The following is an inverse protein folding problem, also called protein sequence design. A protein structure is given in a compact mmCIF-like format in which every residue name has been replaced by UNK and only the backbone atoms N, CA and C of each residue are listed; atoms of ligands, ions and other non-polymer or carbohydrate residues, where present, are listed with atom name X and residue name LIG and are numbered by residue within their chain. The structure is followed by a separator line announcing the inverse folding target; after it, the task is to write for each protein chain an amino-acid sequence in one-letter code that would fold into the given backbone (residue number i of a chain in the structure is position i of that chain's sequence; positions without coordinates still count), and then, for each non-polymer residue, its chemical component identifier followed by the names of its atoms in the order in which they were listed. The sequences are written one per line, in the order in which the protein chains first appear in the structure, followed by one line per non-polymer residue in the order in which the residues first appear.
data_IF_939914427936
#
_entry.id   IF_939914427936
#
_cell.length_a   1.000
_cell.length_b   1.000
_cell.length_c   1.000
_cell.angle_alpha   90.00
_cell.angle_beta   90.00
_cell.angle_gamma   90.00
#
_symmetry.space_group_name_H-M   'P 1'
#
loop_
_entity.id
_entity.type
_entity.pdbx_description
1 polymer ?
#
# COMPACT_ATOMS: atom_id res chain seq x y z
N UNK A 1 -0.93 -8.14 33.64
CA UNK A 1 -2.09 -9.24 33.94
C UNK A 1 -3.16 -9.04 34.58
N UNK A 2 -2.72 -9.46 35.82
CA UNK A 2 -3.52 -9.88 37.18
C UNK A 2 -3.75 -8.54 37.91
N UNK A 3 -3.33 -7.11 37.66
CA UNK A 3 -4.10 -6.02 37.89
C UNK A 3 -5.32 -5.42 37.63
N UNK A 4 -5.05 -5.93 35.88
CA UNK A 4 -6.65 -5.47 35.35
C UNK A 4 -7.70 -6.13 35.17
N UNK A 5 -7.37 -8.06 35.72
CA UNK A 5 -8.21 -8.70 36.10
C UNK A 5 -8.94 -8.29 37.49
N UNK A 6 -8.23 -7.74 38.68
CA UNK A 6 -8.40 -7.55 40.12
C UNK A 6 -9.27 -5.98 39.66
N UNK A 7 -8.89 -5.28 38.94
CA UNK A 7 -9.38 -3.96 38.44
C UNK A 7 -10.73 -3.91 38.09
N UNK A 8 -10.86 -5.11 36.83
CA UNK A 8 -11.75 -5.14 35.95
C UNK A 8 -13.11 -5.64 37.05
N UNK A 9 -12.53 -6.81 38.22
CA UNK A 9 -13.73 -7.76 39.21
C UNK A 9 -14.24 -6.46 39.75
N UNK A 10 -14.02 -5.04 40.47
CA UNK A 10 -14.55 -4.10 40.99
C UNK A 10 -14.83 -3.16 40.71
N UNK A 11 -15.51 -3.52 38.90
CA UNK A 11 -16.54 -2.41 38.53
C UNK A 11 -17.70 -3.30 38.80
N UNK A 12 -18.73 -2.56 39.80
CA UNK A 12 -19.99 -2.84 39.96
C UNK A 12 -21.20 -2.49 38.86
N UNK A 13 -21.10 -3.16 37.93
CA UNK A 13 -22.26 -3.35 37.24
C UNK A 13 -23.86 -2.69 37.30
N UNK A 14 -23.67 -2.58 38.74
CA UNK A 14 -25.03 -2.13 39.44
C UNK A 14 -25.23 -0.59 39.47
N UNK A 15 -24.05 0.10 39.49
CA UNK A 15 -23.67 1.52 39.62
C UNK A 15 -23.85 1.92 38.05
N UNK A 16 -23.22 1.24 36.99
CA UNK A 16 -23.29 1.29 35.83
C UNK A 16 -25.09 1.40 35.11
N UNK A 17 -26.17 0.98 35.83
CA UNK A 17 -27.09 0.90 36.06
C UNK A 17 -27.93 1.59 36.45
N UNK A 18 -27.93 2.51 37.20
CA UNK A 18 -28.36 3.71 38.38
C UNK A 18 -28.09 5.31 37.30
N UNK A 19 -27.02 5.49 36.80
CA UNK A 19 -26.68 6.58 36.07
C UNK A 19 -26.62 6.50 34.11
N UNK A 20 -27.32 5.81 33.85
CA UNK A 20 -27.36 5.05 32.39
C UNK A 20 -26.66 6.09 31.23
N UNK A 21 -26.64 7.47 31.42
CA UNK A 21 -26.53 8.64 30.70
C UNK A 21 -24.98 9.41 31.19
N UNK A 22 -24.81 9.29 32.52
CA UNK A 22 -23.58 9.85 32.47
C UNK A 22 -22.34 9.29 32.26
N UNK A 23 -22.19 7.89 32.25
CA UNK A 23 -20.92 7.17 31.87
C UNK A 23 -21.10 7.22 31.02
N UNK A 24 -21.75 7.14 29.63
CA UNK A 24 -21.19 7.27 28.32
C UNK A 24 -21.12 8.67 27.77
N UNK A 25 -21.68 9.62 28.11
CA UNK A 25 -21.00 11.02 28.40
C UNK A 25 -20.04 10.97 28.95
N UNK A 26 -19.51 10.91 30.11
CA UNK A 26 -18.05 10.97 30.58
C UNK A 26 -17.16 9.92 29.39
N UNK A 27 -17.63 9.08 29.18
CA UNK A 27 -16.50 8.18 27.70
C UNK A 27 -16.42 8.72 26.67
N UNK A 28 -17.63 9.54 25.94
CA UNK A 28 -17.54 10.24 24.79
C UNK A 28 -17.04 11.68 25.11
N UNK A 29 -17.10 12.65 26.22
CA UNK A 29 -16.74 13.45 26.92
C UNK A 29 -15.39 13.38 26.78
N UNK A 30 -14.19 12.37 27.67
CA UNK A 30 -12.92 12.46 27.49
C UNK A 30 -12.45 11.97 26.34
N UNK A 31 -13.00 11.13 25.54
CA UNK A 31 -12.56 11.05 24.75
C UNK A 31 -12.02 12.27 23.42
N UNK A 32 -13.58 12.65 23.64
CA UNK A 32 -13.44 13.79 22.31
C UNK A 32 -13.07 14.97 22.90
N UNK A 33 -12.80 15.12 24.19
CA UNK A 33 -11.76 16.43 24.73
C UNK A 33 -10.54 16.43 24.52
N UNK A 34 -10.10 15.37 24.74
CA UNK A 34 -8.64 14.77 24.53
C UNK A 34 -8.33 14.45 23.46
N UNK A 35 -9.00 14.14 22.20
CA UNK A 35 -8.35 14.37 20.93
C UNK A 35 -9.00 15.54 20.42
N UNK A 36 -9.68 16.29 20.58
CA UNK A 36 -9.80 17.83 19.93
C UNK A 36 -8.15 18.70 20.57
N UNK A 37 -8.14 18.34 21.51
CA UNK A 37 -7.00 18.93 21.93
C UNK A 37 -5.44 18.60 21.69
N UNK A 38 -5.89 17.35 21.03
CA UNK A 38 -4.54 16.59 20.48
C UNK A 38 -4.02 16.87 18.97
N UNK A 39 -5.24 16.51 18.40
CA UNK A 39 -5.54 17.10 17.18
C UNK A 39 -5.05 18.73 16.66
N UNK A 40 -5.82 19.18 17.39
CA UNK A 40 -4.98 21.05 17.64
C UNK A 40 -4.33 21.03 17.60
N UNK A 41 -2.95 20.62 18.92
CA UNK A 41 -1.88 20.61 18.99
C UNK A 41 -1.20 19.80 17.97
N UNK A 42 -1.45 18.89 17.47
CA UNK A 42 -0.89 18.35 16.41
C UNK A 42 -0.51 19.34 14.87
N UNK A 43 -1.70 20.22 14.69
CA UNK A 43 -2.08 21.09 13.81
C UNK A 43 -1.10 22.42 13.78
N UNK A 44 -0.80 22.71 15.37
CA UNK A 44 -0.03 23.63 15.57
C UNK A 44 1.63 23.51 15.20
N UNK A 45 2.16 22.36 15.46
CA UNK A 45 3.32 21.27 14.82
C UNK A 45 3.10 21.63 13.55
N UNK A 46 2.17 21.51 12.56
CA UNK A 46 2.55 21.32 11.12
C UNK A 46 2.45 20.02 10.98
N UNK A 47 1.81 18.91 11.73
CA UNK A 47 1.87 17.61 11.37
C UNK A 47 0.31 17.50 10.48
N UNK A 48 0.68 16.31 9.29
CA UNK A 48 -0.22 16.04 8.66
C UNK A 48 -1.93 16.09 8.95
N UNK A 49 -3.19 16.42 8.31
CA UNK A 49 -4.35 15.91 8.81
C UNK A 49 -4.27 14.69 9.30
N UNK A 50 -3.79 13.57 8.37
CA UNK A 50 -4.19 12.35 8.43
C UNK A 50 -3.81 11.98 10.03
N UNK A 51 -1.89 11.91 10.35
CA UNK A 51 -1.31 11.62 11.17
C UNK A 51 -2.11 12.59 12.51
N UNK A 52 -2.87 13.71 12.56
CA UNK A 52 -3.24 14.58 13.48
C UNK A 52 -4.60 13.97 13.81
N UNK A 53 -5.34 13.61 13.03
CA UNK A 53 -6.64 12.65 13.46
C UNK A 53 -5.92 11.61 14.27
N UNK A 54 -5.36 10.84 13.49
CA UNK A 54 -4.88 9.18 14.16
C UNK A 54 -4.22 9.25 15.34
N UNK A 55 -3.31 10.46 15.39
CA UNK A 55 -2.95 10.40 16.79
C UNK A 55 -3.83 11.01 17.82
N UNK A 56 -4.56 11.61 17.88
CA UNK A 56 -5.45 12.28 18.56
C UNK A 56 -6.91 11.29 19.19
N UNK A 57 -7.32 10.25 18.19
CA UNK A 57 -8.17 9.21 18.61
C UNK A 57 -7.53 8.24 19.35
N UNK A 58 -6.17 7.91 18.68
CA UNK A 58 -5.37 6.92 19.67
C UNK A 58 -4.94 7.10 20.89
N UNK A 59 -4.76 8.81 21.57
CA UNK A 59 -4.32 8.81 22.57
C UNK A 59 -5.45 9.40 23.38
N UNK A 60 -6.44 9.88 22.65
CA UNK A 60 -7.68 10.12 23.45
C UNK A 60 -8.68 9.59 24.45
N UNK A 61 -7.87 8.27 24.55
CA UNK A 61 -8.21 7.42 25.28
C UNK A 61 -7.93 7.48 27.47
N UNK A 62 -8.53 6.81 27.96
CA UNK A 62 -7.19 6.69 29.52
C UNK A 62 -6.46 5.98 29.08
N UNK A 63 -5.53 6.64 30.19
CA UNK A 63 -4.04 5.56 30.09
C UNK A 63 -4.08 4.89 31.70
N UNK A 64 -2.69 3.97 31.19
CA UNK A 64 -3.07 2.82 32.22
C UNK A 64 -2.40 3.36 33.56
N UNK A 65 -1.78 4.38 33.56
CA UNK A 65 -1.85 5.43 35.17
C UNK A 65 -2.72 5.80 35.83
N UNK A 66 -4.29 5.79 35.03
CA UNK A 66 -5.34 6.42 35.82
C UNK A 66 -6.18 5.16 37.24
N UNK A 67 -5.50 4.46 36.47
CA UNK A 67 -5.91 3.00 37.53
C UNK A 67 -5.28 3.09 38.49
N UNK A 68 -3.53 3.26 38.80
CA UNK A 68 -2.76 3.79 39.53
C UNK A 68 -3.03 5.16 40.61
N UNK A 69 -3.26 6.06 39.22
CA UNK A 69 -3.81 7.36 40.57
C UNK A 69 -5.20 7.22 41.43
N UNK A 70 -6.16 6.29 40.57
CA UNK A 70 -7.70 5.98 41.32
C UNK A 70 -7.30 5.38 42.21
N UNK A 71 -6.61 4.52 42.11
CA UNK A 71 -6.53 3.51 42.82
C UNK A 71 -5.76 3.98 44.13
N UNK A 72 -4.59 4.99 44.34
CA UNK A 72 -4.27 5.53 45.52
C UNK A 72 -5.03 6.42 46.29
N UNK A 73 -6.07 7.25 45.31
CA UNK A 73 -6.70 8.48 45.94
C UNK A 73 -8.08 7.60 46.30
N UNK A 74 -8.41 6.00 46.64
CA UNK A 74 -9.29 5.17 47.35
C UNK A 74 -8.57 5.10 48.41
N UNK A 75 -7.22 4.20 48.15
CA UNK A 75 -6.40 3.89 49.71
C UNK A 75 -6.71 5.03 50.66
N UNK A 76 -6.14 6.40 50.35
CA UNK A 76 -6.24 7.34 51.01
C UNK A 76 -7.34 7.85 51.46
N UNK A 77 -8.64 7.50 51.18
CA UNK A 77 -9.45 8.22 51.60
C UNK A 77 -10.10 9.52 50.78
N UNK A 78 -9.44 9.51 50.10
CA UNK A 78 -9.40 11.31 48.88
C UNK A 78 -10.58 11.32 48.37
N UNK A 79 -11.19 10.31 47.60
CA UNK A 79 -12.21 9.76 46.57
C UNK A 79 -12.95 8.68 47.43
N UNK A 80 -14.52 9.27 47.33
CA UNK A 80 -15.21 8.22 47.69
C UNK A 80 -15.47 7.16 47.24
N UNK A 81 -15.86 5.87 47.26
CA UNK A 81 -15.83 4.37 46.95
C UNK A 81 -16.77 4.33 45.35
N UNK A 82 -17.68 5.03 45.39
CA UNK A 82 -18.57 5.49 44.46
C UNK A 82 -17.97 6.24 42.85
N UNK A 83 -16.67 7.35 43.10
CA UNK A 83 -16.56 8.25 42.61
C UNK A 83 -14.82 7.16 42.41
N UNK A 84 -14.86 6.39 42.58
CA UNK A 84 -13.45 5.86 42.33
C UNK A 84 -13.62 4.73 41.16
N UNK A 85 -15.01 3.64 41.76
CA UNK A 85 -15.75 2.60 40.70
C UNK A 85 -16.03 3.36 39.75
N UNK A 86 -16.90 4.77 39.41
CA UNK A 86 -17.25 5.21 38.15
C UNK A 86 -15.93 5.75 37.42
N UNK A 87 -15.04 6.07 37.97
CA UNK A 87 -13.61 6.86 36.93
C UNK A 87 -12.60 5.40 36.37
N UNK A 88 -12.44 4.47 37.43
CA UNK A 88 -12.21 3.46 36.75
C UNK A 88 -13.33 2.60 35.61
N UNK A 89 -14.52 2.59 35.74
CA UNK A 89 -15.02 1.78 34.63
C UNK A 89 -15.08 2.86 33.38
N UNK A 90 -15.22 3.84 33.56
CA UNK A 90 -15.01 5.45 32.21
C UNK A 90 -13.33 5.02 32.05
N UNK A 91 -12.56 4.69 32.74
CA UNK A 91 -11.21 4.63 31.86
C UNK A 91 -10.88 3.10 31.35
N UNK A 92 -11.56 2.10 32.15
CA UNK A 92 -11.75 0.52 31.57
C UNK A 92 -12.29 1.15 29.91
N UNK A 93 -13.79 1.38 30.44
CA UNK A 93 -14.25 1.52 28.85
C UNK A 93 -13.96 2.38 28.05
N UNK A 94 -12.89 3.58 27.92
CA UNK A 94 -12.40 3.99 26.81
C UNK A 94 -10.72 3.50 26.21
N UNK A 95 -10.72 2.48 26.97
CA UNK A 95 -9.48 1.61 26.70
C UNK A 95 -9.72 -0.02 25.53
N UNK A 96 -10.88 -0.12 26.50
CA UNK A 96 -11.97 -1.08 25.37
C UNK A 96 -12.17 -0.81 24.02
N UNK A 97 -12.78 0.78 23.87
CA UNK A 97 -12.91 1.40 22.98
C UNK A 97 -11.78 1.38 21.79
N UNK A 98 -10.35 1.39 22.28
CA UNK A 98 -9.45 1.74 21.63
C UNK A 98 -8.82 1.28 20.01
N UNK A 99 -9.87 -0.16 20.29
CA UNK A 99 -9.43 -1.13 18.69
C UNK A 99 -10.13 -0.31 17.96
N UNK A 100 -11.89 0.02 18.10
CA UNK A 100 -12.95 0.77 17.65
C UNK A 100 -12.38 1.85 16.87
N UNK A 101 -12.12 2.91 18.17
CA UNK A 101 -11.10 4.35 17.44
C UNK A 101 -10.46 3.82 16.64
N UNK A 102 -9.03 3.11 16.35
CA UNK A 102 -8.01 2.62 15.37
C UNK A 102 -8.88 2.88 14.62
N UNK A 103 -9.93 2.25 14.04
CA UNK A 103 -10.47 1.50 13.28
C UNK A 103 -10.94 2.98 12.60
N UNK A 104 -12.05 3.55 13.00
CA UNK A 104 -12.53 4.99 12.81
C UNK A 104 -11.40 6.12 12.53
N UNK A 105 -10.32 5.88 12.73
CA UNK A 105 -9.32 7.05 12.80
C UNK A 105 -8.70 6.76 11.45
N UNK A 106 -8.69 5.31 11.08
CA UNK A 106 -8.47 4.96 10.00
C UNK A 106 -9.22 5.64 8.73
N UNK A 107 -10.49 5.15 8.98
CA UNK A 107 -11.77 5.87 8.04
C UNK A 107 -11.93 7.59 7.91
N UNK A 108 -11.81 7.85 9.06
CA UNK A 108 -11.76 9.31 9.03
C UNK A 108 -10.29 10.44 8.46
N UNK A 109 -9.16 9.50 8.65
CA UNK A 109 -8.14 9.94 8.01
C UNK A 109 -8.35 9.90 6.24
N UNK A 110 -8.67 8.63 6.00
CA UNK A 110 -9.00 8.34 4.69
C UNK A 110 -10.55 9.60 3.97
N UNK A 111 -11.35 9.74 4.97
CA UNK A 111 -11.93 11.04 3.79
C UNK A 111 -11.73 11.89 4.15
N UNK A 112 -10.98 12.61 5.07
CA UNK A 112 -10.15 14.06 5.10
C UNK A 112 -8.77 14.21 3.86
N UNK A 113 -8.59 13.03 3.01
CA UNK A 113 -7.39 12.84 1.91
C UNK A 113 -7.82 14.06 0.36
N UNK A 114 -9.30 14.09 0.64
CA UNK A 114 -10.00 14.52 -0.67
C UNK A 114 -9.35 15.71 -0.91
N UNK A 115 -8.55 16.78 -0.26
CA UNK A 115 -8.35 18.52 -0.57
C UNK A 115 -7.38 18.92 0.00
N UNK A 116 -6.52 18.22 -0.57
CA UNK A 116 -5.42 20.02 -1.19
C UNK A 116 -4.37 19.21 -1.96
N UNK A 117 -4.37 20.19 -3.41
CA UNK A 117 -2.90 19.59 -4.08
C UNK A 117 -1.47 20.36 -3.56
N UNK A 118 -0.73 19.16 -2.91
CA UNK A 118 0.31 19.47 -2.90
C UNK A 118 1.39 19.80 -4.85
N UNK A 119 1.93 20.69 -4.64
CA UNK A 119 2.26 21.48 -6.02
C UNK A 119 1.53 21.33 -7.31
N UNK A 120 0.96 22.22 -7.45
CA UNK A 120 0.10 22.40 -9.38
C UNK A 120 0.76 21.72 -10.01
N UNK A 121 1.69 20.91 -10.34
CA UNK A 121 2.87 20.16 -10.95
C UNK A 121 1.89 18.51 -10.77
N UNK A 122 1.97 18.29 -9.30
CA UNK A 122 1.33 17.12 -9.34
C UNK A 122 -0.24 17.16 -9.43
N UNK A 123 -1.22 18.01 -9.57
CA UNK A 123 -2.24 18.57 -9.79
C UNK A 123 -2.39 17.92 -11.72
N UNK A 124 -1.34 18.22 -12.92
CA UNK A 124 -1.04 17.81 -13.96
C UNK A 124 -2.07 16.01 -13.83
N UNK A 125 -3.40 15.78 -14.61
CA UNK A 125 -3.96 14.63 -14.38
C UNK A 125 -3.47 14.48 -15.49
N UNK A 126 -2.43 12.92 -16.74
CA UNK A 126 -2.64 12.23 -17.88
C UNK A 126 -3.98 12.61 -18.29
N UNK A 127 -3.59 13.41 -19.53
CA UNK A 127 -4.76 13.18 -20.56
C UNK A 127 -4.29 12.46 -21.87
N UNK A 128 -3.54 11.31 -21.73
CA UNK A 128 -3.27 10.71 -23.00
C UNK A 128 -3.97 10.32 -23.66
N UNK A 129 -3.69 11.58 -25.33
CA UNK A 129 -4.81 11.45 -26.19
C UNK A 129 -4.10 10.09 -27.26
N UNK A 130 -2.90 9.70 -26.54
CA UNK A 130 -2.17 9.00 -27.30
C UNK A 130 -2.79 7.38 -27.57
N UNK A 131 -2.15 6.86 -28.69
CA UNK A 131 -2.36 5.35 -29.13
C UNK A 131 -1.45 4.72 -28.68
N UNK A 132 -1.33 2.99 -28.80
CA UNK A 132 -0.95 2.31 -28.69
C UNK A 132 0.99 3.09 -27.86
N UNK A 133 0.77 3.47 -26.54
CA UNK A 133 1.46 3.82 -24.99
C UNK A 133 1.58 2.61 -24.62
N UNK A 134 2.66 2.82 -23.49
CA UNK A 134 3.00 1.82 -22.30
C UNK A 134 2.56 2.62 -21.21
N UNK A 135 1.79 1.83 -20.27
CA UNK A 135 1.34 2.64 -19.07
C UNK A 135 2.35 1.91 -18.33
N UNK A 136 3.33 2.70 -17.10
CA UNK A 136 4.58 1.86 -16.28
C UNK A 136 3.77 2.77 -15.15
N UNK A 137 3.72 1.82 -13.94
CA UNK A 137 3.07 1.82 -12.79
C UNK A 137 4.33 1.38 -11.56
N UNK A 138 4.48 2.55 -11.02
CA UNK A 138 5.53 2.71 -10.03
C UNK A 138 7.08 3.36 -10.81
N UNK A 139 7.71 4.76 -10.62
CA UNK A 139 8.83 5.38 -11.39
C UNK A 139 9.99 4.97 -10.06
N UNK A 140 10.08 4.18 -9.85
CA UNK A 140 11.33 3.79 -8.37
C UNK A 140 12.24 2.98 -9.27
N UNK A 141 13.32 2.12 -8.51
CA UNK A 141 14.18 1.59 -9.23
C UNK A 141 13.93 0.98 -10.67
N UNK A 142 13.42 -0.15 -10.28
CA UNK A 142 13.02 -0.93 -11.28
C UNK A 142 12.20 -0.32 -12.35
N UNK A 143 10.80 1.07 -11.97
CA UNK A 143 10.27 1.39 -13.07
C UNK A 143 11.50 2.59 -13.80
N UNK A 144 12.31 2.94 -12.96
CA UNK A 144 13.35 4.29 -13.98
C UNK A 144 13.92 3.14 -15.15
N UNK A 145 14.30 2.04 -14.59
CA UNK A 145 15.25 1.07 -15.65
C UNK A 145 14.18 0.73 -17.22
N UNK A 146 13.16 0.24 -16.59
CA UNK A 146 12.08 0.04 -17.38
C UNK A 146 11.95 1.24 -18.33
N UNK A 147 11.30 2.62 -17.90
CA UNK A 147 11.52 4.12 -18.65
C UNK A 147 12.30 4.32 -19.83
N UNK A 148 13.57 4.37 -19.29
CA UNK A 148 14.84 4.52 -20.01
C UNK A 148 15.00 3.40 -21.38
N UNK A 149 14.81 2.05 -20.92
CA UNK A 149 14.60 1.10 -21.97
C UNK A 149 13.49 1.35 -23.02
N UNK A 150 11.96 1.98 -22.35
CA UNK A 150 10.74 2.60 -23.20
C UNK A 150 11.60 3.79 -24.32
N UNK A 151 12.02 4.57 -23.52
CA UNK A 151 12.55 5.69 -24.60
C UNK A 151 13.93 5.41 -25.16
N UNK A 152 15.12 4.73 -24.86
CA UNK A 152 16.16 4.12 -26.11
C UNK A 152 15.70 3.13 -27.15
N UNK A 153 14.51 2.60 -26.81
CA UNK A 153 13.67 2.04 -28.25
C UNK A 153 12.85 3.03 -28.78
N UNK A 154 12.42 4.80 -28.39
CA UNK A 154 11.77 5.67 -28.63
C UNK A 154 10.12 5.19 -28.37
N UNK A 155 9.86 4.39 -27.36
CA UNK A 155 8.91 3.18 -27.41
C UNK A 155 7.55 4.20 -26.42
N UNK A 156 6.63 5.27 -26.59
CA UNK A 156 5.61 6.41 -26.18
C UNK A 156 5.21 5.47 -24.61
N UNK A 157 5.54 5.89 -23.77
CA UNK A 157 4.84 5.54 -22.46
C UNK A 157 4.51 6.64 -21.57
N UNK A 158 3.80 6.43 -20.43
CA UNK A 158 3.61 7.21 -19.48
C UNK A 158 3.72 6.69 -17.66
N UNK A 159 4.85 7.28 -17.56
CA UNK A 159 4.99 7.06 -15.94
C UNK A 159 3.95 7.36 -14.80
N UNK A 160 3.83 6.61 -14.04
CA UNK A 160 2.46 7.15 -13.16
C UNK A 160 3.40 6.51 -11.58
N UNK A 161 3.54 7.26 -10.32
CA UNK A 161 4.06 6.86 -9.23
C UNK A 161 2.85 7.31 -7.84
N UNK A 162 2.69 6.84 -7.05
CA UNK A 162 1.86 7.10 -5.64
C UNK A 162 2.64 7.48 -4.75
N UNK A 163 3.66 7.88 -4.94
CA UNK A 163 4.68 9.23 -3.90
C UNK A 163 4.88 10.34 -4.65
N UNK A 164 3.81 11.44 -3.83
CA UNK A 164 4.10 12.92 -4.15
C UNK A 164 5.23 13.09 -4.08
N UNK A 165 5.85 12.91 -3.60
CA UNK A 165 7.40 13.84 -2.83
C UNK A 165 8.48 12.95 -4.30
N UNK A 166 8.52 11.70 -4.38
CA UNK A 166 9.04 11.35 -5.87
C UNK A 166 8.52 11.42 -6.94
N UNK A 167 7.46 12.10 -7.29
CA UNK A 167 6.97 12.89 -8.68
C UNK A 167 7.76 14.04 -8.69
N UNK A 168 7.20 14.94 -7.78
CA UNK A 168 7.99 16.30 -7.68
C UNK A 168 9.43 16.05 -7.98
N UNK A 169 10.30 15.52 -7.52
CA UNK A 169 11.42 15.20 -7.58
C UNK A 169 12.09 15.41 -9.23
N UNK A 170 11.26 14.01 -9.45
CA UNK A 170 11.45 12.98 -10.83
C UNK A 170 10.77 14.25 -11.86
N UNK A 171 10.08 15.31 -11.66
CA UNK A 171 9.79 16.15 -12.65
C UNK A 171 10.35 17.21 -12.71
N UNK A 172 11.32 17.69 -11.52
CA UNK A 172 12.08 18.81 -11.42
C UNK A 172 13.27 18.21 -11.75
N UNK A 173 13.75 17.08 -12.17
CA UNK A 173 14.64 16.44 -12.58
C UNK A 173 13.95 16.48 -14.81
N UNK A 174 12.76 16.86 -14.80
CA UNK A 174 12.50 17.01 -16.30
C UNK A 174 12.18 15.42 -16.96
N UNK A 175 11.90 14.59 -15.66
CA UNK A 175 11.20 13.32 -16.50
C UNK A 175 9.54 13.53 -16.31
N UNK A 176 8.88 12.68 -17.56
CA UNK A 176 7.48 12.97 -17.16
C UNK A 176 6.76 12.09 -16.71
N UNK A 177 6.66 12.44 -15.20
CA UNK A 177 5.92 11.48 -13.93
C UNK A 177 4.47 11.88 -13.80
N UNK A 178 3.59 10.95 -12.97
CA UNK A 178 2.59 11.35 -13.24
C UNK A 178 1.85 10.79 -11.67
N UNK A 179 1.44 11.79 -10.79
CA UNK A 179 0.86 11.72 -9.63
C UNK A 179 -0.41 10.73 -9.64
N UNK A 180 -0.13 9.24 -8.78
CA UNK A 180 -1.67 8.89 -8.73
C UNK A 180 -1.83 7.57 -8.57
N UNK A 181 -3.10 7.00 -7.74
CA UNK A 181 -3.33 5.47 -7.37
C UNK A 181 -3.41 5.15 -8.78
N UNK A 182 -2.80 3.73 -9.12
CA UNK A 182 -3.07 3.07 -10.24
C UNK A 182 -3.97 2.09 -9.77
N UNK A 183 -4.33 1.70 -8.32
CA UNK A 183 -5.63 0.57 -7.75
C UNK A 183 -6.80 1.48 -8.44
N UNK A 184 -6.93 2.93 -8.23
CA UNK A 184 -8.09 3.59 -8.73
C UNK A 184 -8.58 3.09 -10.44
N UNK A 185 -9.64 2.54 -10.62
CA UNK A 185 -9.94 2.38 -11.90
C UNK A 185 -10.27 3.45 -13.02
N UNK A 186 -10.51 4.63 -12.36
CA UNK A 186 -11.12 5.88 -12.93
C UNK A 186 -9.62 6.76 -13.58
N UNK A 187 -8.19 6.22 -12.04
CA UNK A 187 -6.98 7.19 -12.85
C UNK A 187 -6.59 6.22 -14.12
N UNK A 188 -6.67 4.91 -13.83
CA UNK A 188 -6.26 4.27 -15.13
C UNK A 188 -6.62 4.12 -16.53
N UNK A 189 -7.96 5.03 -15.98
CA UNK A 189 -8.93 5.38 -17.62
C UNK A 189 -8.01 6.87 -18.01
N UNK A 190 -8.08 7.83 -17.03
CA UNK A 190 -7.60 8.70 -17.56
C UNK A 190 -6.02 8.52 -17.90
N UNK A 191 -5.13 7.64 -18.13
CA UNK A 191 -4.12 7.04 -18.14
C UNK A 191 -3.96 6.58 -19.98
N UNK A 192 -5.33 6.52 -20.26
CA UNK A 192 -5.63 6.01 -21.38
C UNK A 192 -5.47 3.98 -21.65
N UNK A 193 -5.84 3.30 -20.42
CA UNK A 193 -5.48 2.23 -20.00
C UNK A 193 -6.09 1.54 -22.17
N UNK A 194 -7.52 1.88 -22.00
CA UNK A 194 -8.28 1.31 -23.08
C UNK A 194 -7.28 1.53 -24.59
N UNK A 195 -6.91 2.52 -24.98
CA UNK A 195 -5.65 2.54 -25.97
C UNK A 195 -3.84 2.18 -25.85
N UNK A 196 -4.02 1.72 -24.12
CA UNK A 196 -2.58 1.23 -24.22
C UNK A 196 -2.19 0.11 -24.97
N UNK A 197 -0.97 -0.42 -25.22
CA UNK A 197 -0.16 -1.35 -25.60
C UNK A 197 -0.15 -2.41 -24.85
N UNK A 198 0.63 -2.13 -23.50
CA UNK A 198 0.81 -2.62 -22.28
C UNK A 198 0.87 -1.74 -21.19
N UNK A 199 1.13 -2.62 -19.97
CA UNK A 199 0.82 -1.92 -18.70
C UNK A 199 1.89 -3.08 -17.95
N UNK A 200 2.46 -2.05 -17.53
CA UNK A 200 4.30 -2.67 -17.01
C UNK A 200 3.84 -2.05 -14.84
N UNK A 201 4.06 -3.38 -14.26
CA UNK A 201 3.78 -3.19 -12.70
C UNK A 201 4.96 -2.81 -12.36
N UNK A 202 5.48 -2.07 -11.70
CA UNK A 202 6.80 -2.22 -11.24
C UNK A 202 7.08 -1.41 -9.83
N UNK A 203 5.64 -1.30 -9.12
CA UNK A 203 5.89 -1.01 -7.87
C UNK A 203 5.92 -2.26 -6.51
N UNK A 204 6.47 -1.89 -5.42
CA UNK A 204 6.83 -3.21 -4.41
C UNK A 204 5.99 -3.61 -3.64
N UNK A 205 5.05 -2.99 -3.56
CA UNK A 205 3.42 -3.08 -3.13
C UNK A 205 3.12 -4.46 -3.43
N UNK A 206 3.15 -5.90 -2.90
CA UNK A 206 2.45 -7.10 -3.54
C UNK A 206 0.51 -7.11 -3.47
N UNK A 207 0.38 -6.71 -2.33
CA UNK A 207 -1.27 -6.10 -2.74
C UNK A 207 -1.73 -5.19 -3.63
N UNK A 208 -1.06 -4.18 -3.63
CA UNK A 208 -1.08 -3.54 -4.74
C UNK A 208 -0.85 -4.00 -6.11
N UNK A 209 0.20 -5.00 -6.49
CA UNK A 209 0.20 -5.22 -7.51
C UNK A 209 -0.55 -6.10 -8.34
N UNK A 210 -1.39 -6.91 -7.36
CA UNK A 210 -2.57 -8.15 -7.20
C UNK A 210 -3.69 -6.96 -7.73
N UNK A 211 -3.72 -6.09 -6.97
CA UNK A 211 -5.16 -5.38 -7.16
C UNK A 211 -5.15 -4.85 -8.84
N UNK A 212 -3.98 -3.76 -8.90
CA UNK A 212 -3.80 -3.35 -10.36
C UNK A 212 -3.93 -4.77 -11.74
N UNK A 213 -3.15 -5.92 -10.98
CA UNK A 213 -3.13 -6.64 -12.24
C UNK A 213 -4.99 -7.29 -12.48
N UNK A 214 -5.33 -7.47 -11.50
CA UNK A 214 -7.06 -8.01 -11.38
C UNK A 214 -7.76 -6.90 -12.14
N UNK A 215 -7.70 -5.66 -11.73
CA UNK A 215 -8.43 -4.56 -12.51
C UNK A 215 -8.01 -4.24 -13.84
N UNK A 216 -6.88 -4.18 -14.14
CA UNK A 216 -5.97 -3.97 -15.31
C UNK A 216 -6.93 -5.35 -16.31
N UNK A 217 -6.73 -6.56 -15.95
CA UNK A 217 -6.96 -7.72 -16.72
C UNK A 217 -8.73 -7.60 -16.90
N UNK A 218 -9.82 -7.24 -15.74
CA UNK A 218 -10.56 -7.37 -15.76
C UNK A 218 -11.31 -5.94 -16.83
N UNK A 219 -10.71 -5.54 -17.17
CA UNK A 219 -10.88 -4.03 -18.13
C UNK A 219 -10.71 -4.13 -19.58
N UNK A 220 -9.46 -5.12 -19.48
CA UNK A 220 -8.34 -5.64 -20.86
C UNK A 220 -8.19 -6.60 -20.79
N UNK A 221 -9.07 -7.48 -21.09
CA UNK A 221 -8.75 -8.88 -21.02
C UNK A 221 -7.41 -9.59 -22.18
N UNK A 222 -6.89 -8.77 -23.02
CA UNK A 222 -6.06 -9.26 -24.41
C UNK A 222 -5.08 -8.03 -23.56
N UNK A 223 -4.90 -6.84 -23.10
CA UNK A 223 -3.24 -6.23 -22.47
C UNK A 223 -2.31 -7.24 -22.51
N UNK A 224 -1.07 -6.77 -22.69
CA UNK A 224 0.06 -6.96 -22.43
C UNK A 224 0.22 -6.96 -20.81
N UNK A 225 0.52 -7.19 -20.23
CA UNK A 225 0.86 -7.05 -18.61
C UNK A 225 2.03 -8.03 -18.30
N UNK A 226 3.24 -7.09 -18.03
CA UNK A 226 4.62 -7.53 -17.33
C UNK A 226 4.45 -7.24 -16.25
N UNK A 227 4.84 -7.73 -14.66
CA UNK A 227 5.10 -7.24 -13.40
C UNK A 227 6.30 -7.61 -12.89
N UNK A 228 6.64 -7.06 -11.89
CA UNK A 228 8.07 -7.54 -11.14
C UNK A 228 7.08 -7.97 -10.39
N UNK A 229 7.87 -9.71 -9.79
CA UNK A 229 7.10 -10.29 -8.58
C UNK A 229 8.51 -9.89 -7.50
N UNK A 230 8.37 -10.10 -6.09
CA UNK A 230 8.81 -10.11 -5.45
C UNK A 230 9.87 -11.55 -5.48
N UNK A 231 8.87 -12.92 -5.08
CA UNK A 231 9.93 -14.03 -5.53
C UNK A 231 8.94 -15.14 -6.14
N UNK A 232 9.36 -16.04 -6.15
CA UNK A 232 8.61 -17.21 -7.06
C UNK A 232 6.92 -17.55 -7.06
N UNK A 233 6.81 -17.24 -5.53
CA UNK A 233 5.55 -17.88 -5.21
C UNK A 233 4.61 -16.70 -5.55
N UNK A 234 4.97 -15.30 -5.33
CA UNK A 234 4.26 -14.16 -5.78
C UNK A 234 4.35 -14.37 -7.33
N UNK A 235 5.16 -14.53 -7.99
CA UNK A 235 5.42 -15.21 -9.21
C UNK A 235 3.92 -16.19 -10.20
N UNK A 236 3.53 -17.14 -9.12
CA UNK A 236 2.97 -17.74 -9.80
C UNK A 236 1.61 -17.45 -9.07
N UNK A 237 1.15 -16.23 -7.85
CA UNK A 237 0.09 -16.29 -7.76
C UNK A 237 -0.34 -15.19 -9.24
N UNK A 238 0.67 -14.37 -9.79
CA UNK A 238 0.10 -13.23 -10.60
C UNK A 238 -0.17 -14.11 -12.09
N UNK A 239 0.70 -15.39 -12.16
CA UNK A 239 0.27 -15.74 -13.61
C UNK A 239 -1.09 -16.13 -12.92
N UNK A 240 -1.42 -16.93 -11.74
CA UNK A 240 -3.36 -17.20 -11.52
C UNK A 240 -4.04 -16.37 -11.72
N UNK A 241 -3.83 -14.77 -11.53
CA UNK A 241 -4.78 -14.17 -11.42
C UNK A 241 -4.57 -12.66 -13.09
N UNK A 242 -4.11 -13.81 -14.12
CA UNK A 242 -3.74 -13.21 -15.15
C UNK A 242 -2.81 -12.35 -15.70
N UNK A 243 -1.91 -12.13 -15.13
CA UNK A 243 -0.47 -11.38 -15.86
C UNK A 243 0.21 -12.06 -17.09
N UNK A 244 0.64 -11.48 -17.91
CA UNK A 244 1.47 -12.45 -18.95
C UNK A 244 2.50 -12.62 -18.57
N UNK A 245 3.55 -12.09 -18.15
CA UNK A 245 4.54 -12.32 -17.47
C UNK A 245 5.28 -11.56 -16.13
N UNK A 246 5.82 -12.39 -15.26
CA UNK A 246 5.67 -11.95 -14.14
C UNK A 246 7.30 -12.20 -13.83
N UNK A 247 8.26 -11.07 -13.42
CA UNK A 247 9.59 -11.33 -13.31
C UNK A 247 10.34 -11.29 -11.78
N UNK A 248 10.51 -12.44 -11.37
CA UNK A 248 10.82 -12.83 -10.12
C UNK A 248 12.00 -11.74 -10.01
N UNK A 249 12.25 -11.00 -8.88
CA UNK A 249 13.50 -10.35 -8.44
C UNK A 249 14.11 -10.93 -7.75
N UNK A 250 14.10 -12.21 -6.93
CA UNK A 250 15.32 -13.11 -6.68
C UNK A 250 15.47 -13.89 -7.87
N UNK A 251 14.77 -14.80 -8.13
CA UNK A 251 15.08 -14.99 -9.03
C UNK A 251 16.31 -14.46 -10.40
N UNK A 252 16.36 -13.03 -10.88
CA UNK A 252 16.72 -12.39 -11.84
C UNK A 252 17.97 -12.34 -11.22
N UNK A 253 18.10 -11.64 -9.90
CA UNK A 253 19.36 -11.92 -8.92
C UNK A 253 20.39 -13.14 -8.89
N UNK A 254 19.87 -13.67 -8.78
CA UNK A 254 20.30 -15.54 -8.86
C UNK A 254 21.16 -15.78 -9.59
N UNK A 255 20.39 -15.05 -11.17
CA UNK A 255 21.11 -15.80 -12.35
C UNK A 255 22.18 -14.85 -12.46
N UNK A 256 22.08 -13.26 -12.64
CA UNK A 256 22.89 -12.38 -12.88
C UNK A 256 24.07 -12.70 -11.66
N UNK A 257 23.87 -13.07 -10.67
CA UNK A 257 25.07 -13.44 -9.70
C UNK A 257 26.01 -14.96 -9.81
N UNK A 258 24.93 -15.97 -10.94
CA UNK A 258 25.55 -17.35 -11.79
C UNK A 258 26.21 -16.84 -12.82
N UNK A 259 25.88 -16.00 -13.27
CA UNK A 259 26.59 -15.44 -14.50
C UNK A 259 27.88 -15.07 -14.17
N UNK A 260 28.19 -14.08 -13.10
CA UNK A 260 29.17 -13.63 -12.64
C UNK A 260 30.34 -14.16 -12.48
N UNK A 261 30.05 -15.41 -11.78
CA UNK A 261 30.94 -16.26 -10.66
C UNK A 261 31.04 -17.40 -11.97
N UNK A 262 30.34 -17.97 -13.17
CA UNK A 262 30.41 -18.76 -13.61
C UNK A 262 31.90 -17.96 -15.18
N UNK A 263 31.61 -16.78 -15.65
CA UNK A 263 32.49 -15.91 -15.79
C UNK A 263 33.66 -15.78 -15.52
N UNK A 264 33.60 -15.46 -13.63
CA UNK A 264 34.81 -14.91 -13.16
C UNK A 264 35.33 -16.16 -12.50
N UNK A 265 34.69 -17.36 -12.77
CA UNK A 265 35.69 -18.78 -12.64
C UNK A 265 36.52 -18.71 -13.98
N UNK A 266 36.79 -18.40 -15.31
CA UNK A 266 36.77 -18.49 -16.27
C UNK A 266 36.44 -19.29 -17.36
N UNK A 267 35.16 -19.30 -17.09
CA UNK A 267 34.40 -20.10 -18.27
C UNK A 267 33.92 -19.37 -19.15
N UNK A 268 33.70 -19.89 -21.04
CA UNK A 268 33.44 -18.95 -21.87
C UNK A 268 32.17 -17.96 -21.77
N UNK A 269 32.33 -17.05 -21.95
CA UNK A 269 31.10 -16.23 -22.42
C UNK A 269 29.44 -16.38 -22.39
N UNK A 270 30.20 -16.80 -23.74
CA UNK A 270 29.05 -17.47 -24.80
C UNK A 270 28.17 -18.43 -24.19
N UNK A 271 28.97 -19.40 -23.95
CA UNK A 271 28.02 -20.99 -23.78
C UNK A 271 27.10 -20.28 -22.15
N UNK A 272 28.27 -19.47 -21.32
CA UNK A 272 27.16 -19.20 -19.81
C UNK A 272 25.98 -18.51 -20.15
N UNK A 273 26.04 -17.72 -20.93
CA UNK A 273 24.76 -16.52 -20.80
C UNK A 273 23.77 -17.42 -21.82
N UNK A 274 24.24 -18.48 -22.61
CA UNK A 274 23.11 -19.33 -23.22
C UNK A 274 22.35 -20.48 -22.46
N UNK A 275 23.44 -20.72 -21.42
CA UNK A 275 23.06 -21.48 -20.11
C UNK A 275 22.23 -21.09 -19.01
N UNK A 276 22.38 -19.42 -18.88
CA UNK A 276 21.62 -18.69 -17.93
C UNK A 276 20.23 -18.20 -18.99
N UNK A 277 20.41 -18.03 -20.02
CA UNK A 277 19.17 -18.13 -20.81
C UNK A 277 18.24 -19.28 -20.68
N UNK A 278 18.43 -20.40 -21.28
CA UNK A 278 18.05 -21.64 -20.80
C UNK A 278 17.42 -21.58 -19.51
N UNK A 279 18.28 -21.25 -18.47
CA UNK A 279 17.96 -21.16 -16.93
C UNK A 279 16.17 -20.72 -16.93
N UNK A 280 16.60 -19.49 -16.77
CA UNK A 280 15.83 -18.68 -17.53
C UNK A 280 14.32 -18.83 -17.58
N UNK A 281 14.59 -19.24 -18.65
CA UNK A 281 13.34 -20.14 -19.80
C UNK A 281 12.68 -21.28 -18.62
N UNK A 282 13.69 -22.09 -18.03
CA UNK A 282 12.65 -23.25 -17.42
C UNK A 282 12.48 -22.55 -16.38
N UNK A 283 12.50 -21.64 -15.27
CA UNK A 283 12.16 -20.98 -14.56
C UNK A 283 10.86 -20.66 -14.84
N UNK A 284 10.42 -19.66 -16.21
CA UNK A 284 9.24 -19.40 -16.22
C UNK A 284 8.54 -20.42 -16.40
N UNK A 285 8.82 -21.54 -17.29
CA UNK A 285 8.37 -23.03 -17.61
C UNK A 285 7.34 -23.17 -16.54
N UNK A 286 8.32 -23.43 -15.59
CA UNK A 286 7.71 -23.89 -13.93
C UNK A 286 6.67 -22.88 -13.23
N UNK A 287 6.87 -21.60 -13.35
CA UNK A 287 5.95 -20.67 -12.24
C UNK A 287 4.95 -20.63 -13.40
N UNK A 288 4.56 -20.72 -14.67
CA UNK A 288 3.02 -20.85 -15.73
C UNK A 288 2.63 -22.39 -15.36
N UNK A 289 3.58 -23.20 -15.73
CA UNK A 289 2.78 -24.48 -15.44
C UNK A 289 1.80 -25.03 -13.88
N UNK A 290 2.60 -24.19 -12.97
CA UNK A 290 2.30 -24.18 -11.77
C UNK A 290 1.17 -23.24 -11.14
N UNK A 291 0.69 -22.67 -11.68
CA UNK A 291 0.03 -21.21 -11.97
C UNK A 291 -1.40 -22.20 -12.62
N UNK A 292 -0.91 -22.72 -13.92
CA UNK A 292 -2.36 -23.43 -14.95
C UNK A 292 -2.62 -24.70 -14.06
N UNK A 293 -2.36 -25.42 -13.29
CA UNK A 293 -2.92 -27.03 -12.30
C UNK A 293 -3.23 -26.12 -11.89
N UNK A 294 -3.37 -24.66 -10.90
CA UNK A 294 -4.43 -24.10 -10.19
C UNK A 294 -5.58 -23.51 -10.32
N UNK A 295 -5.66 -23.65 -11.57
CA UNK A 295 -7.77 -22.84 -12.31
C UNK A 295 -7.39 -23.00 -14.07
N UNK A 296 -8.20 -22.75 -14.66
CA UNK A 296 -8.84 -23.40 -15.73
C UNK A 296 -8.54 -21.98 -16.70
N UNK A 297 -7.08 -21.24 -16.69
CA UNK A 297 -6.64 -20.18 -17.51
C UNK A 297 -5.46 -20.52 -18.30
N UNK A 298 -6.11 -20.18 -19.87
CA UNK A 298 -4.71 -20.27 -20.78
C UNK A 298 -3.76 -19.83 -20.81
N UNK A 299 -2.55 -20.19 -20.62
CA UNK A 299 -1.11 -19.40 -20.32
C UNK A 299 -1.40 -18.61 -21.58
N UNK A 300 -0.88 -17.12 -21.53
CA UNK A 300 -1.03 -15.68 -22.48
C UNK A 300 0.38 -15.41 -22.16
N UNK A 301 1.01 -16.14 -22.15
CA UNK A 301 2.46 -16.00 -22.15
C UNK A 301 3.48 -14.77 -23.51
N UNK A 302 4.70 -14.26 -23.06
CA UNK A 302 5.01 -13.31 -24.22
C UNK A 302 5.06 -13.85 -25.53
N UNK A 303 4.32 -13.25 -26.72
CA UNK A 303 4.30 -12.89 -28.03
C UNK A 303 4.57 -12.01 -28.66
N UNK A 304 5.48 -11.90 -29.68
CA UNK A 304 6.04 -10.77 -29.99
C UNK A 304 4.79 -10.11 -31.30
N UNK A 305 4.43 -8.73 -30.59
CA UNK A 305 3.40 -8.22 -31.22
C UNK A 305 4.40 -7.32 -32.62
N UNK A 306 4.09 -7.63 -34.02
CA UNK A 306 4.60 -6.46 -34.35
C UNK A 306 3.85 -5.56 -34.52
N UNK A 307 4.35 -4.50 -34.02
CA UNK A 307 4.13 -3.11 -34.13
C UNK A 307 3.88 -2.73 -36.00
N UNK A 308 2.59 -2.67 -36.16
CA UNK A 308 2.18 -2.13 -37.34
C UNK A 308 2.89 -0.52 -37.67
N UNK A 309 3.59 -0.63 -38.14
CA UNK A 309 4.46 0.82 -38.48
C UNK A 309 6.23 0.71 -38.27
N UNK A 310 6.77 -0.21 -38.22
CA UNK A 310 8.13 -0.32 -38.04
C UNK A 310 8.65 -0.36 -39.61
N UNK A 311 8.82 0.64 -40.56
CA UNK A 311 9.50 0.74 -41.30
C UNK A 311 10.88 0.79 -40.92
N UNK A 312 11.64 -0.68 -41.23
CA UNK A 312 12.72 -0.66 -41.46
C UNK A 312 13.47 0.69 -41.90
N UNK A 313 14.66 1.47 -41.71
CA UNK A 313 15.61 2.16 -42.14
C UNK A 313 17.46 1.40 -41.87
#
# INVERSE_FOLDING_TARGET
GIFFFTVGMNIDLRELAREPIWLPACVVGLIGMKSVLLIGLARIFRVPWRAAIETGLLLGPGGEFAFVGIGLATTFGLVSAGASSFALAVTSITMCLILLLSRLARRLSLAVQQSKPLDPELAVTPMSTATDHAIVVGHGRVGQVVCDMLERHRFPFLAVDSDPRAVTEYRRQGREVYYGDATNPAFLATCGLMRAAGVFVTTHTPAAIDEIVRLVRSVRPDILIVSRARDALHARHLYAIGVTDAVPETIEASLQLSEAALVGLGLPTGPVIASIHQKRDEFRSELQDAAGQAGPHVSRGIRPKTLKGAKST
#
